data_IF_890585872223
#
_entry.id   IF_890585872223
#
_cell.length_a   1.000
_cell.length_b   1.000
_cell.length_c   1.000
_cell.angle_alpha   90.00
_cell.angle_beta   90.00
_cell.angle_gamma   90.00
#
_symmetry.space_group_name_H-M   'P 1'
#
loop_
_entity.id
_entity.type
_entity.pdbx_description
1 polymer ?
#
# COMPACT_ATOMS: atom_id res chain seq x y z
N UNK A 1 -1.40 21.83 -3.48
CA UNK A 1 -1.48 21.22 -2.40
C UNK A 1 -0.40 20.94 -2.06
N UNK A 2 0.64 20.73 -1.11
CA UNK A 2 2.26 20.64 -1.02
C UNK A 2 1.98 18.94 -1.15
N UNK A 3 3.62 18.57 -1.11
CA UNK A 3 3.91 17.46 -1.45
C UNK A 3 3.71 16.60 0.38
N UNK A 4 3.83 17.38 1.34
CA UNK A 4 3.65 16.95 2.79
C UNK A 4 2.24 17.00 3.01
N UNK A 5 1.55 17.72 2.62
CA UNK A 5 -0.25 17.71 2.72
C UNK A 5 -0.64 16.50 1.82
N UNK A 6 -0.01 16.10 0.94
CA UNK A 6 -0.52 15.14 0.01
C UNK A 6 -0.17 14.02 1.00
N UNK A 7 0.68 13.41 1.34
CA UNK A 7 1.40 12.18 2.22
C UNK A 7 0.49 12.04 3.39
N UNK A 8 0.07 13.33 4.69
CA UNK A 8 -0.45 13.68 5.40
C UNK A 8 -2.26 13.15 4.45
N UNK A 9 -2.82 13.32 3.84
CA UNK A 9 -3.96 13.19 3.49
C UNK A 9 -3.78 11.88 2.53
N UNK A 10 -2.90 11.40 2.40
CA UNK A 10 -2.55 9.73 2.02
C UNK A 10 -3.23 8.97 3.05
N UNK A 11 -1.95 9.17 4.36
CA UNK A 11 -1.81 8.39 5.17
C UNK A 11 -2.38 8.71 6.51
N UNK A 12 -3.61 9.35 6.66
CA UNK A 12 -4.72 9.72 7.33
C UNK A 12 -6.30 8.94 6.59
N UNK A 13 -5.76 8.62 5.53
CA UNK A 13 -6.60 7.82 4.27
C UNK A 13 -6.73 6.54 4.97
N UNK A 14 -5.49 5.97 4.92
CA UNK A 14 -5.11 4.44 5.41
C UNK A 14 -5.48 4.47 6.68
N UNK A 15 -5.46 5.27 7.56
CA UNK A 15 -5.46 5.27 8.85
C UNK A 15 -7.14 4.59 9.85
N UNK A 16 -7.74 5.81 8.16
CA UNK A 16 -9.52 5.62 8.32
C UNK A 16 -9.75 4.16 7.71
N UNK A 17 -8.99 3.54 7.37
CA UNK A 17 -9.69 2.10 6.79
C UNK A 17 -10.10 1.52 7.68
N UNK A 18 -11.48 0.36 7.31
CA UNK A 18 -12.01 -0.16 8.43
C UNK A 18 -11.27 -1.23 8.59
N UNK A 19 -11.16 -1.55 10.20
CA UNK A 19 -10.10 -2.85 10.80
C UNK A 19 -10.97 -4.05 10.24
N UNK A 20 -12.22 -3.99 10.05
CA UNK A 20 -13.01 -5.48 9.48
C UNK A 20 -13.25 -5.79 7.88
N UNK A 21 -13.39 -4.50 7.75
CA UNK A 21 -13.33 -4.35 6.00
C UNK A 21 -12.25 -3.37 4.85
N UNK A 22 -11.74 -4.37 4.00
CA UNK A 22 -10.77 -3.54 3.61
C UNK A 22 -10.57 -4.05 1.96
N UNK A 23 -10.74 -3.07 0.92
CA UNK A 23 -10.82 -3.20 -0.31
C UNK A 23 -9.01 -2.99 -1.02
N UNK A 24 -7.85 -2.57 0.11
CA UNK A 24 -6.61 -1.94 -0.24
C UNK A 24 -6.18 -2.20 1.33
N UNK A 25 -4.73 -2.03 1.04
CA UNK A 25 -3.87 -2.21 2.50
C UNK A 25 -3.03 -1.26 2.11
N UNK A 26 -2.63 -0.43 2.75
CA UNK A 26 -1.33 0.39 3.01
C UNK A 26 -0.74 0.61 3.66
N UNK A 27 1.10 0.62 2.90
CA UNK A 27 2.26 0.49 3.79
C UNK A 27 3.10 1.60 3.68
N UNK A 28 4.36 1.56 4.06
CA UNK A 28 5.39 2.08 3.71
C UNK A 28 6.33 1.37 3.51
N UNK A 29 7.17 1.61 2.61
CA UNK A 29 8.77 0.87 2.08
C UNK A 29 9.80 1.97 2.55
N UNK A 30 10.85 1.42 3.83
CA UNK A 30 11.62 2.40 4.48
C UNK A 30 12.79 2.50 3.32
N UNK A 31 13.12 1.22 2.66
CA UNK A 31 14.12 0.36 1.76
C UNK A 31 13.73 2.32 0.89
N UNK A 32 12.82 2.33 -0.23
CA UNK A 32 12.44 3.37 -1.18
C UNK A 32 12.17 4.64 -0.21
N UNK A 33 11.53 4.60 0.40
CA UNK A 33 11.07 6.21 1.43
C UNK A 33 9.67 6.00 0.52
N UNK A 34 8.93 5.18 0.47
CA UNK A 34 7.60 5.56 -0.84
C UNK A 34 6.20 4.68 0.20
N UNK A 35 5.23 5.34 0.61
CA UNK A 35 4.06 5.16 0.54
C UNK A 35 3.29 4.19 -0.92
N UNK A 36 2.97 3.10 -0.41
CA UNK A 36 2.22 2.79 -1.41
C UNK A 36 0.99 1.83 -0.45
N UNK A 37 0.08 1.17 -1.77
CA UNK A 37 -0.94 0.48 -1.53
C UNK A 37 -1.29 -0.91 -2.64
N UNK A 38 -1.75 -1.84 -1.69
CA UNK A 38 -1.96 -2.93 -2.28
C UNK A 38 -3.73 -2.85 -2.52
N UNK A 39 -4.43 -3.23 -3.65
CA UNK A 39 -5.82 -3.69 -3.54
C UNK A 39 -6.16 -5.16 -3.27
N UNK A 40 -6.70 -5.94 -2.77
CA UNK A 40 -7.02 -7.03 -2.08
C UNK A 40 -7.14 -7.88 -3.53
N UNK A 41 -8.10 -7.33 -5.26
CA UNK A 41 -7.38 -7.94 -5.81
C UNK A 41 -6.27 -7.90 -6.42
N UNK A 42 -5.22 -7.32 -6.48
CA UNK A 42 -3.69 -7.46 -6.65
C UNK A 42 -3.23 -9.14 -6.12
N UNK A 43 -3.53 -8.82 -4.54
CA UNK A 43 -3.01 -10.23 -4.32
C UNK A 43 -3.09 -11.52 -5.00
N UNK A 44 -4.55 -11.62 -5.91
CA UNK A 44 -4.99 -12.60 -6.39
C UNK A 44 -4.15 -12.71 -8.24
N UNK A 45 -3.57 -11.96 -7.81
CA UNK A 45 -2.37 -12.16 -9.29
C UNK A 45 -1.41 -12.56 -8.96
N UNK A 46 -0.77 -12.99 -7.80
CA UNK A 46 0.07 -13.61 -7.05
C UNK A 46 -0.27 -15.25 -6.59
N UNK A 47 0.60 -16.17 -6.35
CA UNK A 47 0.83 -17.40 -6.63
C UNK A 47 0.89 -16.95 -4.27
N UNK A 48 1.25 -18.51 -3.87
CA UNK A 48 1.57 -18.77 -2.23
C UNK A 48 3.02 -18.31 -2.81
N UNK A 49 3.46 -18.26 -3.68
CA UNK A 49 5.49 -17.76 -3.72
C UNK A 49 5.61 -16.18 -3.40
N UNK A 50 4.39 -15.59 -4.15
CA UNK A 50 4.26 -13.83 -4.41
C UNK A 50 4.84 -13.97 -6.17
N UNK A 51 5.00 -14.95 -6.67
CA UNK A 51 5.05 -15.14 -8.36
C UNK A 51 3.94 -14.69 -8.96
N UNK A 52 3.98 -14.22 -10.12
CA UNK A 52 3.06 -14.15 -10.66
C UNK A 52 1.89 -15.61 -11.12
N UNK A 53 0.64 -15.50 -11.23
CA UNK A 53 0.15 -16.58 -10.98
C UNK A 53 -0.70 -17.08 -12.79
N UNK A 54 -0.01 -17.43 -13.66
CA UNK A 54 -0.35 -18.16 -14.85
C UNK A 54 -1.44 -18.08 -15.18
N UNK A 55 -2.73 -18.23 -13.97
CA UNK A 55 -4.40 -18.47 -14.23
C UNK A 55 -4.88 -17.04 -14.14
N UNK A 56 -3.97 -16.08 -13.75
CA UNK A 56 -4.71 -14.60 -13.63
C UNK A 56 -3.72 -14.06 -15.14
N UNK A 57 -4.41 -12.78 -14.93
CA UNK A 57 -3.72 -11.95 -16.21
C UNK A 57 -4.39 -10.16 -15.82
N UNK A 58 -3.46 -9.43 -16.29
CA UNK A 58 -3.51 -7.88 -15.81
C UNK A 58 -3.76 -7.11 -16.89
N UNK A 59 -4.07 -5.89 -16.99
CA UNK A 59 -4.00 -4.95 -17.88
C UNK A 59 -2.57 -4.05 -17.54
N UNK A 60 -1.98 -4.20 -15.93
CA UNK A 60 -1.08 -3.37 -15.94
C UNK A 60 0.41 -3.75 -16.67
N UNK A 61 1.11 -2.77 -16.76
CA UNK A 61 2.65 -2.64 -17.53
C UNK A 61 3.36 -3.49 -16.99
N UNK A 62 4.26 -4.02 -17.34
CA UNK A 62 5.21 -4.81 -16.68
C UNK A 62 6.04 -4.38 -15.36
N UNK A 63 6.11 -3.13 -15.88
CA UNK A 63 7.09 -2.52 -14.41
C UNK A 63 6.16 -1.94 -13.32
N UNK A 64 4.50 -2.03 -13.33
CA UNK A 64 3.97 -2.35 -12.45
C UNK A 64 4.08 -3.57 -11.75
N UNK A 65 3.81 -4.48 -12.67
CA UNK A 65 3.97 -5.94 -12.59
C UNK A 65 5.09 -6.49 -11.62
N UNK A 66 6.06 -5.67 -12.01
CA UNK A 66 7.90 -5.93 -11.62
C UNK A 66 7.72 -5.38 -9.83
N UNK A 67 7.02 -3.82 -9.84
CA UNK A 67 6.89 -3.44 -8.59
C UNK A 67 6.08 -4.30 -7.90
N UNK A 68 5.29 -4.11 -8.14
CA UNK A 68 3.90 -5.35 -7.12
C UNK A 68 4.31 -6.58 -6.90
N UNK A 69 5.23 -7.52 -7.44
CA UNK A 69 5.79 -8.51 -7.40
C UNK A 69 6.37 -8.11 -6.34
N UNK A 70 7.51 -7.29 -6.33
CA UNK A 70 9.16 -6.91 -5.58
C UNK A 70 8.30 -6.57 -3.81
N UNK A 71 6.74 -6.23 -3.93
CA UNK A 71 5.89 -5.27 -2.77
C UNK A 71 5.46 -6.59 -1.88
N UNK A 72 4.54 -7.88 -2.86
CA UNK A 72 3.87 -8.54 -2.09
C UNK A 72 4.93 -9.53 -1.47
N UNK A 73 5.78 -9.88 -2.21
CA UNK A 73 6.72 -10.69 -1.33
C UNK A 73 7.54 -10.33 -0.12
N UNK A 74 7.26 -9.33 0.10
CA UNK A 74 8.36 -8.53 1.00
C UNK A 74 7.40 -8.43 2.36
N UNK A 75 6.23 -7.73 2.00
CA UNK A 75 4.82 -7.51 2.93
C UNK A 75 4.94 -8.39 4.46
N UNK A 76 5.36 -9.64 4.49
CA UNK A 76 5.33 -10.41 5.40
C UNK A 76 6.39 -11.23 6.28
N UNK A 77 7.48 -11.02 5.68
CA UNK A 77 9.09 -10.87 6.11
C UNK A 77 10.05 -9.96 5.91
N UNK A 78 10.12 -8.74 5.33
CA UNK A 78 10.76 -7.68 5.13
C UNK A 78 10.46 -6.48 6.27
N UNK A 79 10.86 -6.25 7.62
CA UNK A 79 10.52 -5.58 8.62
C UNK A 79 10.92 -4.23 8.10
N UNK A 80 11.67 -3.64 7.10
CA UNK A 80 11.51 -2.51 6.15
C UNK A 80 10.37 -2.31 5.70
N UNK A 81 9.54 -3.02 5.70
CA UNK A 81 7.76 -2.62 4.98
C UNK A 81 6.65 -3.03 6.47
N UNK A 82 6.72 -1.22 6.09
CA UNK A 82 5.39 -1.17 7.64
C UNK A 82 3.86 -0.97 6.91
N UNK A 83 3.32 -1.49 7.79
CA UNK A 83 1.82 -1.76 7.31
C UNK A 83 1.09 -0.89 8.23
N UNK A 84 0.13 0.31 7.48
CA UNK A 84 -0.43 1.18 8.57
C UNK A 84 -1.57 0.66 9.06
N UNK A 85 -1.72 1.04 10.49
CA UNK A 85 -3.13 0.46 10.40
C UNK A 85 -4.20 1.06 10.47
N UNK A 86 -5.09 0.59 10.47
CA UNK A 86 -6.40 0.29 9.78
C UNK A 86 -7.56 0.59 11.30
N UNK A 87 -7.46 1.67 11.73
CA UNK A 87 -8.37 2.40 12.92
C UNK A 87 -9.94 2.24 12.85
N UNK A 88 -10.27 2.74 11.40
CA UNK A 88 -11.45 2.46 11.28
C UNK A 88 -12.05 4.22 11.27
N UNK A 89 -13.01 4.28 10.77
CA UNK A 89 -13.61 6.12 10.94
C UNK A 89 -14.24 6.49 12.09
N UNK A 90 -13.25 7.05 13.36
CA UNK A 90 -13.84 7.32 14.35
C UNK A 90 -13.70 8.99 15.12
N UNK A 91 -14.33 9.11 16.06
CA UNK A 91 -14.01 10.72 16.54
C UNK A 91 -12.66 11.02 16.69
N UNK A 92 -11.23 10.38 16.74
CA UNK A 92 -9.89 10.38 16.71
C UNK A 92 -9.50 11.32 15.83
N UNK A 93 -8.69 11.76 16.43
CA UNK A 93 -7.16 13.11 15.78
C UNK A 93 -6.70 12.23 14.83
N UNK A 94 -7.11 11.85 13.78
CA UNK A 94 -6.27 11.62 12.62
C UNK A 94 -5.04 12.08 11.91
N UNK A 95 -4.81 13.85 12.33
CA UNK A 95 -3.69 14.17 12.03
C UNK A 95 -2.29 13.60 13.48
N UNK A 96 -2.87 13.60 14.34
CA UNK A 96 -2.13 13.18 15.92
C UNK A 96 -1.55 11.84 15.55
N UNK A 97 -2.64 10.93 15.08
CA UNK A 97 -2.13 9.24 14.68
C UNK A 97 -1.12 9.29 13.33
N UNK A 98 -1.10 9.92 12.71
CA UNK A 98 -0.18 10.17 11.72
C UNK A 98 1.05 10.46 11.83
N UNK A 99 0.59 11.61 13.10
CA UNK A 99 2.10 12.10 13.51
C UNK A 99 2.85 11.04 14.20
N UNK A 100 2.09 10.26 15.51
CA UNK A 100 2.70 9.59 16.37
C UNK A 100 3.25 8.37 15.31
N UNK A 101 2.60 7.80 14.51
CA UNK A 101 3.14 7.48 13.27
C UNK A 101 4.00 6.56 12.73
N UNK A 102 4.01 8.27 11.68
CA UNK A 102 5.61 9.14 11.51
C UNK A 102 6.74 8.94 12.14
N UNK A 103 6.74 9.04 13.60
CA UNK A 103 7.47 9.39 14.92
C UNK A 103 8.08 8.35 14.92
N UNK A 104 7.22 7.11 15.47
CA UNK A 104 7.58 6.12 15.79
C UNK A 104 8.31 4.80 15.10
N UNK A 105 8.19 5.56 13.62
CA UNK A 105 9.09 4.61 12.07
C UNK A 105 10.04 5.21 12.09
N UNK A 106 10.39 6.64 12.29
CA UNK A 106 11.19 7.44 12.00
C UNK A 106 11.33 7.77 10.47
N UNK A 107 10.06 8.46 10.03
CA UNK A 107 9.78 8.60 8.22
C UNK A 107 9.25 10.16 8.75
N UNK A 108 10.95 10.56 7.71
CA UNK A 108 10.65 11.70 7.23
C UNK A 108 9.80 12.08 6.53
N UNK A 109 8.65 13.02 5.83
CA UNK A 109 8.01 13.56 5.34
C UNK A 109 8.52 14.14 3.71
N UNK A 110 9.55 14.87 4.02
CA UNK A 110 10.43 15.34 3.31
C UNK A 110 11.35 14.80 2.48
N UNK A 111 11.61 13.59 2.74
CA UNK A 111 12.16 12.80 1.85
C UNK A 111 11.21 11.61 1.26
N UNK A 112 10.35 11.34 1.09
CA UNK A 112 9.03 10.56 1.27
C UNK A 112 8.31 10.44 0.07
N UNK A 113 8.04 9.75 -0.47
CA UNK A 113 6.79 9.71 -1.76
C UNK A 113 5.68 9.17 -1.96
N UNK A 114 4.87 9.20 -2.63
CA UNK A 114 3.63 7.78 -2.81
C UNK A 114 4.24 7.32 -4.07
N UNK A 115 3.67 6.12 -4.11
CA UNK A 115 3.94 5.44 -5.08
C UNK A 115 2.53 5.41 -5.65
N UNK A 116 2.26 6.79 -6.97
CA UNK A 116 1.45 7.27 -7.44
C UNK A 116 0.92 6.07 -9.20
N UNK A 117 0.35 5.13 -9.20
CA UNK A 117 -0.06 4.16 -10.29
C UNK A 117 -1.21 5.21 -10.98
N UNK A 118 -0.38 6.00 -12.42
CA UNK A 118 -1.27 6.58 -13.02
C UNK A 118 -2.23 5.60 -14.26
N UNK A 119 -1.86 4.17 -14.14
CA UNK A 119 -2.28 3.34 -15.01
C UNK A 119 -3.59 3.08 -13.98
N UNK A 120 -5.36 3.30 -15.20
CA UNK A 120 -6.08 1.98 -14.53
C UNK A 120 -5.77 0.26 -14.63
N UNK A 121 -5.94 -0.21 -13.86
CA UNK A 121 -5.15 -1.64 -13.31
C UNK A 121 -6.69 -2.16 -13.78
N UNK A 122 -6.94 -3.24 -14.17
CA UNK A 122 -8.11 -4.56 -14.18
C UNK A 122 -7.02 -6.15 -13.67
N UNK A 123 -7.60 -7.04 -13.08
CA UNK A 123 -7.40 -8.45 -12.89
C UNK A 123 -8.45 -8.94 -13.33
N UNK A 124 -7.90 -10.11 -14.51
CA UNK A 124 -9.08 -10.80 -14.73
C UNK A 124 -8.50 -12.22 -14.11
N UNK A 125 -9.64 -13.24 -13.94
CA UNK A 125 -9.50 -14.07 -13.63
C UNK A 125 -9.71 -15.53 -14.55
N UNK A 126 -9.05 -16.67 -14.61
CA UNK A 126 -10.25 -17.59 -15.40
C UNK A 126 -10.03 -18.77 -14.88
N UNK A 127 -11.42 -18.58 -13.83
CA UNK A 127 -12.02 -19.87 -12.82
C UNK A 127 -12.23 -21.64 -14.16
N UNK A 128 -11.48 -22.17 -13.94
CA UNK A 128 -11.84 -23.73 -14.24
C UNK A 128 -13.17 -24.20 -13.55
#
# INVERSE_FOLDING_TARGET
MTTQQQIYNWLITGLQQSPVKFSEVFYYDKRDKQFFSILMTDYFLFDGNGELNKDASSTYSEATLVLLTDRIRRINIDPQIIAIPRLGDTDEDYLQQADSFLNLNAINVDESTIWDVEESGSTTFNLK
#
